data_IF_035366257565
#
_entry.id   IF_035366257565
#
_cell.length_a   1.000
_cell.length_b   1.000
_cell.length_c   1.000
_cell.angle_alpha   90.00
_cell.angle_beta   90.00
_cell.angle_gamma   90.00
#
_symmetry.space_group_name_H-M   'P 1'
#
loop_
_entity.id
_entity.type
_entity.pdbx_description
1 polymer ?
#
# COMPACT_ATOMS: atom_id res chain seq x y z
N UNK A 1 0.36 -36.79 -24.73
CA UNK A 1 0.44 -35.87 -23.57
C UNK A 1 -0.65 -34.48 -24.29
N UNK A 2 -1.24 -34.05 -23.20
CA UNK A 2 -2.27 -33.19 -23.67
C UNK A 2 -1.21 -31.87 -23.90
N UNK A 3 -1.17 -31.24 -24.59
CA UNK A 3 -0.03 -30.02 -25.15
C UNK A 3 -0.86 -29.01 -23.83
N UNK A 4 0.46 -28.45 -23.32
CA UNK A 4 0.08 -27.00 -22.33
C UNK A 4 -0.50 -26.23 -22.96
N UNK A 5 -1.52 -25.67 -22.29
CA UNK A 5 -2.41 -24.27 -22.79
C UNK A 5 -2.19 -23.34 -22.24
N UNK A 6 -1.16 -22.48 -22.33
CA UNK A 6 -0.46 -21.44 -21.27
C UNK A 6 -1.46 -19.97 -21.40
N UNK A 7 -2.76 -19.52 -22.00
CA UNK A 7 -3.51 -19.13 -21.89
C UNK A 7 -4.38 -19.44 -20.75
N UNK A 8 -5.06 -20.49 -21.27
CA UNK A 8 -5.84 -21.13 -20.17
C UNK A 8 -5.79 -21.43 -18.60
N UNK A 9 -4.24 -21.66 -18.66
CA UNK A 9 -3.46 -21.55 -17.36
C UNK A 9 -3.35 -19.92 -17.17
N UNK A 10 -3.19 -19.32 -17.21
CA UNK A 10 -3.04 -18.05 -17.11
C UNK A 10 -4.25 -17.51 -16.20
N UNK A 11 -5.35 -17.81 -17.15
CA UNK A 11 -6.64 -17.41 -16.84
C UNK A 11 -6.82 -17.92 -15.55
N UNK A 12 -6.33 -19.05 -15.59
CA UNK A 12 -6.75 -19.89 -14.40
C UNK A 12 -6.54 -19.69 -13.46
N UNK A 13 -5.31 -19.08 -13.06
CA UNK A 13 -4.41 -19.03 -12.01
C UNK A 13 -4.76 -17.43 -11.68
N UNK A 14 -4.81 -16.82 -12.54
CA UNK A 14 -5.41 -15.26 -11.99
C UNK A 14 -6.35 -15.04 -11.37
N UNK A 15 -7.53 -16.07 -12.26
CA UNK A 15 -8.79 -16.01 -11.40
C UNK A 15 -8.93 -16.44 -9.90
N UNK A 16 -8.40 -17.55 -9.77
CA UNK A 16 -7.82 -18.37 -8.31
C UNK A 16 -6.70 -17.46 -7.55
N UNK A 17 -6.09 -16.55 -7.77
CA UNK A 17 -5.72 -15.14 -7.09
C UNK A 17 -6.97 -14.57 -6.61
N UNK A 18 -8.07 -13.70 -7.37
CA UNK A 18 -8.74 -13.09 -7.70
C UNK A 18 -9.89 -13.55 -6.34
N UNK A 19 -10.23 -14.70 -6.60
CA UNK A 19 -11.34 -15.48 -6.01
C UNK A 19 -10.17 -15.58 -4.21
N UNK A 20 -9.43 -15.81 -4.61
CA UNK A 20 -8.88 -15.89 -2.62
C UNK A 20 -8.51 -14.59 -2.05
N UNK A 21 -8.23 -13.22 -2.93
CA UNK A 21 -8.48 -11.97 -2.54
C UNK A 21 -9.81 -11.33 -1.76
N UNK A 22 -11.03 -11.80 -3.13
CA UNK A 22 -12.35 -11.70 -2.02
C UNK A 22 -12.73 -12.26 -1.48
N UNK A 23 -12.44 -13.57 -1.23
CA UNK A 23 -13.06 -14.60 -0.37
C UNK A 23 -12.19 -14.14 1.42
N UNK A 24 -11.04 -12.92 1.62
CA UNK A 24 -9.75 -12.72 2.38
C UNK A 24 -10.89 -11.27 2.67
N UNK A 25 -11.86 -10.65 1.90
CA UNK A 25 -12.46 -9.55 2.47
C UNK A 25 -14.41 -10.04 3.26
N UNK A 26 -14.82 -10.98 2.54
CA UNK A 26 -15.65 -11.35 2.85
C UNK A 26 -15.81 -11.70 4.79
N UNK A 27 -17.22 -10.94 4.84
CA UNK A 27 -17.38 -10.57 6.31
C UNK A 27 -16.28 -9.35 6.91
N UNK A 28 -15.46 -8.97 6.45
CA UNK A 28 -15.43 -7.38 7.13
C UNK A 28 -15.77 -6.23 6.86
N UNK A 29 -16.19 -5.49 7.67
CA UNK A 29 -15.93 -4.42 8.39
C UNK A 29 -14.97 -2.98 6.96
N UNK A 30 -15.17 -2.52 6.56
CA UNK A 30 -14.70 -1.23 5.19
C UNK A 30 -13.56 -0.77 6.58
N UNK A 31 -13.40 -0.85 7.76
CA UNK A 31 -12.69 -0.04 8.80
C UNK A 31 -11.55 -1.25 8.88
N UNK A 32 -12.17 -2.73 9.12
CA UNK A 32 -10.69 -3.92 9.08
C UNK A 32 -10.19 -4.20 7.70
N UNK A 33 -11.01 -3.96 6.26
CA UNK A 33 -10.65 -3.85 5.17
C UNK A 33 -9.45 -2.83 4.93
N UNK A 34 -9.74 -2.12 5.52
CA UNK A 34 -8.27 -0.84 5.28
C UNK A 34 -7.20 -0.96 7.03
N UNK A 35 -7.46 -1.69 7.72
CA UNK A 35 -6.89 -0.68 9.01
C UNK A 35 -5.37 -2.00 8.51
N UNK A 36 -4.02 -0.88 8.63
CA UNK A 36 -2.58 -1.89 8.61
C UNK A 36 -3.05 -2.94 9.54
N UNK A 37 -2.51 -3.93 9.12
CA UNK A 37 -1.77 -5.31 10.14
C UNK A 37 -0.48 -5.33 10.47
N UNK A 38 0.62 -4.75 9.85
CA UNK A 38 1.80 -4.66 9.46
C UNK A 38 2.23 -2.90 9.78
N UNK A 39 3.71 -3.33 10.23
CA UNK A 39 4.34 -1.71 10.48
C UNK A 39 4.91 -0.89 9.14
N UNK A 40 4.88 -1.25 7.81
CA UNK A 40 4.52 -1.46 6.54
C UNK A 40 3.93 -0.42 6.03
N UNK A 41 2.36 -0.38 6.59
CA UNK A 41 1.30 0.06 6.31
C UNK A 41 0.32 -0.69 5.23
N UNK A 42 0.52 -1.78 4.99
CA UNK A 42 0.09 -2.51 3.94
C UNK A 42 -1.62 -2.70 4.32
N UNK A 43 -2.16 -3.08 3.87
CA UNK A 43 -3.70 -3.54 4.20
C UNK A 43 -4.31 -4.29 3.27
N UNK A 44 -5.56 -4.95 3.44
CA UNK A 44 -6.26 -5.89 2.87
C UNK A 44 -6.44 -4.89 1.69
N UNK A 45 -7.71 -4.11 1.80
CA UNK A 45 -8.40 -2.71 0.85
C UNK A 45 -6.51 -2.49 -0.53
N UNK A 46 -6.33 -1.92 -0.19
CA UNK A 46 -4.86 -1.65 -0.71
C UNK A 46 -4.07 -2.72 -1.56
N UNK A 47 -4.17 -4.16 -1.20
CA UNK A 47 -3.43 -5.59 -1.98
C UNK A 47 -4.19 -5.39 -2.73
N UNK A 48 -6.05 -5.13 -2.92
CA UNK A 48 -7.09 -5.35 -4.00
C UNK A 48 -6.67 -3.93 -4.88
N UNK A 49 -6.64 -2.99 -4.77
CA UNK A 49 -6.56 -1.62 -5.27
C UNK A 49 -5.02 -1.97 -5.58
N UNK A 50 -4.01 -2.42 -5.19
CA UNK A 50 -2.85 -2.76 -6.39
C UNK A 50 -2.62 -4.24 -7.52
N UNK A 51 -3.89 -5.10 -7.23
CA UNK A 51 -3.63 -6.47 -7.91
C UNK A 51 -4.31 -5.54 -8.84
N UNK A 52 -5.48 -4.77 -8.80
CA UNK A 52 -6.20 -4.56 -9.97
C UNK A 52 -5.78 -3.19 -10.76
N UNK A 53 -4.91 -2.36 -10.13
CA UNK A 53 -3.76 -1.58 -10.84
C UNK A 53 -3.29 -2.11 -12.10
N UNK A 54 -2.59 -3.16 -11.13
CA UNK A 54 -1.25 -4.28 -12.17
C UNK A 54 -1.97 -4.87 -13.21
N UNK A 55 -3.44 -5.66 -12.76
CA UNK A 55 -4.22 -6.10 -14.04
C UNK A 55 -4.43 -5.39 -15.06
N UNK A 56 -4.80 -4.09 -14.66
CA UNK A 56 -5.07 -2.72 -15.28
C UNK A 56 -4.28 -2.54 -16.57
N UNK A 57 -3.09 -1.92 -16.08
CA UNK A 57 -2.29 -1.58 -16.39
C UNK A 57 -1.52 -2.61 -17.48
N UNK A 58 -0.82 -4.08 -16.76
CA UNK A 58 -0.90 -5.02 -17.87
C UNK A 58 -1.07 -5.42 -19.05
N UNK A 59 -2.63 -5.77 -18.89
CA UNK A 59 -2.93 -5.84 -19.97
C UNK A 59 -3.80 -4.97 -20.71
N UNK A 60 -4.25 -3.65 -19.97
CA UNK A 60 -4.91 -2.64 -21.19
C UNK A 60 -3.92 -2.40 -22.43
N UNK A 61 -2.33 -2.08 -21.25
CA UNK A 61 -1.20 -1.88 -22.38
C UNK A 61 -0.44 -2.55 -23.53
N UNK A 62 -0.51 -4.36 -23.29
CA UNK A 62 -0.29 -5.24 -24.11
C UNK A 62 -0.97 -5.25 -24.68
N UNK A 63 -2.55 -5.29 -24.52
CA UNK A 63 -3.37 -5.71 -25.52
C UNK A 63 -4.24 -4.43 -26.49
N UNK A 64 -3.25 -3.41 -25.93
CA UNK A 64 -3.98 -1.71 -26.82
C UNK A 64 -5.46 -1.68 -26.41
N UNK A 65 -5.77 -2.06 -25.12
CA UNK A 65 -7.09 -1.95 -24.42
C UNK A 65 -6.96 -1.09 -23.18
N UNK A 66 -6.47 0.38 -23.34
CA UNK A 66 -6.18 0.90 -21.52
C UNK A 66 -7.07 1.21 -20.58
N UNK A 67 -7.58 0.68 -19.19
CA UNK A 67 -8.34 1.23 -18.69
C UNK A 67 -8.39 3.06 -18.78
N UNK A 68 -9.37 3.56 -18.73
CA UNK A 68 -9.71 4.96 -19.21
C UNK A 68 -9.85 5.64 -18.21
N UNK A 69 -9.87 5.19 -16.79
CA UNK A 69 -9.90 6.15 -15.50
C UNK A 69 -7.76 6.34 -15.26
N UNK A 70 -7.55 7.08 -14.39
CA UNK A 70 -6.50 7.70 -13.95
C UNK A 70 -5.95 6.84 -13.00
N UNK A 71 -4.70 6.33 -12.79
CA UNK A 71 -4.14 5.54 -12.00
C UNK A 71 -2.95 6.53 -11.57
N UNK A 72 -2.83 7.41 -10.53
CA UNK A 72 -1.65 8.51 -10.45
C UNK A 72 -0.97 7.53 -9.85
N UNK A 73 -0.94 6.35 -9.11
CA UNK A 73 0.16 5.57 -8.07
C UNK A 73 1.18 4.43 -9.29
N UNK A 74 0.48 4.55 -10.35
CA UNK A 74 1.12 4.16 -11.54
C UNK A 74 2.00 5.01 -12.35
N UNK A 75 1.93 6.79 -12.00
CA UNK A 75 2.43 7.46 -12.72
C UNK A 75 3.91 7.51 -12.37
N UNK A 76 4.64 8.41 -13.60
CA UNK A 76 6.38 8.49 -13.39
C UNK A 76 6.57 9.42 -11.78
N UNK A 77 7.68 9.01 -11.10
CA UNK A 77 7.76 9.59 -9.81
C UNK A 77 6.25 9.40 -8.77
N UNK A 78 5.44 8.71 -8.84
CA UNK A 78 4.95 7.94 -7.55
C UNK A 78 5.61 6.94 -6.40
N UNK A 79 5.14 7.48 -5.59
CA UNK A 79 5.73 7.15 -4.20
C UNK A 79 5.76 5.71 -4.53
N UNK A 80 6.73 4.99 -3.50
CA UNK A 80 7.01 3.38 -3.71
C UNK A 80 5.94 2.79 -2.87
N UNK A 81 4.62 1.86 -3.59
CA UNK A 81 3.84 1.48 -2.68
C UNK A 81 2.73 2.22 -2.72
N UNK A 82 2.34 3.36 -3.06
CA UNK A 82 0.82 4.61 -3.19
C UNK A 82 0.03 4.26 -3.30
N UNK A 83 -0.42 2.38 -3.37
CA UNK A 83 -1.49 2.30 -4.39
C UNK A 83 -2.01 1.11 -2.81
N UNK A 84 -0.54 0.45 -2.17
CA UNK A 84 -1.31 -0.28 -1.05
C UNK A 84 -1.09 0.31 0.39
N UNK A 85 -0.02 1.45 0.81
CA UNK A 85 0.12 2.37 1.87
C UNK A 85 -1.17 2.77 2.08
N UNK A 86 -1.86 2.48 3.27
CA UNK A 86 -3.16 3.38 4.23
C UNK A 86 -3.18 4.79 3.80
N UNK A 87 -2.05 5.59 4.51
CA UNK A 87 -1.53 7.38 4.66
C UNK A 87 -1.80 7.68 3.31
N UNK A 88 -1.24 6.37 2.04
CA UNK A 88 -1.55 7.61 0.89
C UNK A 88 -2.02 7.09 0.23
N UNK A 89 -3.54 6.44 0.49
CA UNK A 89 -4.68 5.76 -0.08
C UNK A 89 -5.59 6.80 0.58
N UNK A 90 -5.83 7.82 1.93
CA UNK A 90 -6.86 8.47 2.36
C UNK A 90 -5.92 9.64 2.96
N UNK A 91 -5.03 9.49 2.94
CA UNK A 91 -4.20 11.41 3.67
C UNK A 91 -4.44 11.25 5.14
N UNK A 92 -5.02 10.23 6.07
CA UNK A 92 -4.86 9.67 7.19
C UNK A 92 -4.27 9.11 8.31
N UNK A 93 -3.25 8.98 9.23
CA UNK A 93 -2.66 8.92 10.22
C UNK A 93 -3.55 8.27 11.11
N UNK A 94 -3.11 6.88 11.45
CA UNK A 94 -3.68 5.95 12.67
C UNK A 94 -4.10 5.00 12.14
N UNK A 95 -4.53 4.33 13.62
CA UNK A 95 -5.49 3.02 13.25
C UNK A 95 -6.96 2.59 13.89
N UNK A 96 -7.95 4.44 13.67
CA UNK A 96 -9.08 3.94 13.63
C UNK A 96 -9.53 5.90 13.26
N UNK A 97 -10.38 5.98 12.77
CA UNK A 97 -11.31 6.95 12.08
C UNK A 97 -11.04 8.06 14.31
N UNK A 98 -11.47 7.49 14.83
CA UNK A 98 -11.26 7.99 16.79
C UNK A 98 -10.00 8.21 17.27
N UNK A 99 -9.23 7.21 16.20
CA UNK A 99 -7.22 7.00 17.39
C UNK A 99 -6.05 7.03 16.33
N UNK A 100 -6.22 8.53 16.00
CA UNK A 100 -4.74 8.87 14.81
C UNK A 100 -4.04 8.41 15.79
N UNK A 101 -3.90 7.37 16.57
CA UNK A 101 -2.60 6.85 17.20
C UNK A 101 -0.87 7.44 16.84
N UNK A 102 -1.27 9.07 17.20
CA UNK A 102 -0.73 9.92 17.26
C UNK A 102 -0.73 10.53 18.73
N UNK A 103 0.09 11.15 19.82
CA UNK A 103 0.26 11.91 21.09
C UNK A 103 -0.46 13.50 20.28
N UNK A 104 -0.83 13.44 21.52
CA UNK A 104 -1.86 14.83 21.09
C UNK A 104 -0.36 16.24 21.76
N UNK A 105 -0.06 15.98 20.12
CA UNK A 105 1.29 16.81 20.07
C UNK A 105 0.88 18.23 19.57
N UNK A 106 1.08 19.79 19.81
CA UNK A 106 1.00 20.91 18.99
C UNK A 106 2.43 20.65 17.79
N UNK A 107 1.72 21.31 16.54
CA UNK A 107 3.03 21.63 15.65
C UNK A 107 4.40 21.78 15.96
N UNK A 108 4.67 22.99 17.33
CA UNK A 108 5.70 23.42 17.60
C UNK A 108 6.62 22.58 18.68
N UNK A 109 5.66 21.19 19.35
CA UNK A 109 6.19 19.93 19.99
C UNK A 109 6.46 19.10 19.23
N UNK A 110 5.86 18.78 17.92
CA UNK A 110 6.36 18.17 16.88
C UNK A 110 7.64 18.33 16.25
N UNK A 111 7.82 19.82 16.50
CA UNK A 111 9.14 19.89 15.59
C UNK A 111 9.97 20.05 16.36
N UNK A 112 10.22 20.54 17.36
CA UNK A 112 11.12 20.16 19.01
C UNK A 112 11.23 18.38 18.85
N UNK A 113 10.78 17.11 18.88
CA UNK A 113 10.90 16.20 18.78
C UNK A 113 11.65 16.04 17.89
N UNK A 114 11.25 16.39 16.70
CA UNK A 114 12.02 16.25 15.22
C UNK A 114 13.30 16.33 15.61
N UNK A 115 13.63 17.47 15.90
CA UNK A 115 15.18 18.48 16.06
C UNK A 115 15.79 18.10 16.90
N UNK A 116 15.09 17.57 18.57
CA UNK A 116 16.00 16.32 19.42
C UNK A 116 16.32 15.22 18.67
N UNK A 117 15.76 14.53 17.46
CA UNK A 117 16.01 13.20 16.93
C UNK A 117 16.93 13.35 16.35
N UNK A 118 16.93 14.50 15.14
CA UNK A 118 17.85 14.72 14.83
C UNK A 118 19.20 14.76 15.03
N UNK A 119 19.59 16.03 15.85
CA UNK A 119 20.59 15.77 17.36
C UNK A 119 21.04 14.67 17.96
N UNK A 120 20.35 13.85 18.24
CA UNK A 120 20.91 12.30 18.87
C UNK A 120 21.16 11.55 17.82
N UNK A 121 20.85 11.59 16.65
CA UNK A 121 21.45 11.39 15.52
C UNK A 121 22.31 11.18 14.78
N UNK A 122 23.07 13.10 15.10
CA UNK A 122 24.10 13.34 14.97
C UNK A 122 25.35 13.03 15.84
N UNK A 123 24.80 13.03 16.97
CA UNK A 123 25.32 12.55 18.29
C UNK A 123 25.84 11.42 18.37
N UNK A 124 24.71 10.54 17.63
CA UNK A 124 25.14 8.93 17.47
C UNK A 124 26.12 9.12 16.27
N UNK A 125 26.46 9.58 15.43
CA UNK A 125 26.85 9.01 14.24
C UNK A 125 28.68 9.67 14.40
N UNK A 126 29.09 10.66 15.68
CA UNK A 126 29.75 11.21 15.70
C UNK A 126 30.57 10.52 17.09
N UNK A 127 29.75 9.21 17.79
CA UNK A 127 30.63 8.76 19.31
C UNK A 127 31.03 7.33 18.29
N UNK A 128 31.44 7.05 17.13
CA UNK A 128 31.84 5.68 17.11
C UNK A 128 33.31 6.27 16.72
N UNK A 129 33.98 6.42 18.06
CA UNK A 129 35.45 6.75 17.37
C UNK A 129 36.01 6.83 19.04
N UNK A 130 36.29 5.79 19.42
CA UNK A 130 37.38 5.61 20.71
C UNK A 130 37.45 3.83 20.54
#
# INVERSE_FOLDING_TARGET
>A
MTGSDPKADHRRYLQIARDALLWKLEGLSEYDARRPLVPTGTNLLGLVKHVAGVEAGYFGETFGRPFGEPMPWLDEGAEPNADIVRGLIDGAAGVRPDNDNLPDLDQASWSSHRDRLESVAREAAGGQGR
#
